data_IF_762533596917
#
_entry.id   IF_762533596917
#
_cell.length_a   1.000
_cell.length_b   1.000
_cell.length_c   1.000
_cell.angle_alpha   90.00
_cell.angle_beta   90.00
_cell.angle_gamma   90.00
#
_symmetry.space_group_name_H-M   'P 1'
#
loop_
_entity.id
_entity.type
_entity.pdbx_description
1 polymer ?
#
# COMPACT_ATOMS: atom_id res chain seq x y z
N UNK A 1 25.44 1.80 -62.33
CA UNK A 1 25.25 0.70 -61.39
C UNK A 1 24.50 0.75 -60.59
N UNK A 2 23.25 0.23 -60.07
CA UNK A 2 22.42 0.70 -59.27
C UNK A 2 21.87 0.44 -58.18
N UNK A 3 22.02 1.58 -56.94
CA UNK A 3 21.88 1.24 -55.77
C UNK A 3 20.38 1.05 -55.28
N UNK A 4 20.36 -0.71 -54.45
CA UNK A 4 19.07 -0.69 -54.09
C UNK A 4 19.18 -0.04 -52.64
N UNK A 5 18.23 0.69 -52.15
CA UNK A 5 18.61 0.97 -50.93
C UNK A 5 17.43 0.11 -49.89
N UNK A 6 17.41 -1.03 -49.66
CA UNK A 6 16.87 -2.28 -48.74
C UNK A 6 16.73 -1.02 -47.43
N UNK A 7 15.16 -0.55 -47.15
CA UNK A 7 14.44 -0.16 -46.03
C UNK A 7 13.94 -1.40 -45.15
N UNK A 8 14.53 -1.58 -43.86
CA UNK A 8 14.19 -2.33 -43.37
C UNK A 8 13.10 -1.75 -42.23
N UNK A 9 11.90 -2.12 -42.29
CA UNK A 9 10.68 -1.62 -41.69
C UNK A 9 10.92 -2.14 -39.92
N UNK A 10 10.93 -1.72 -39.36
CA UNK A 10 11.07 -2.52 -38.10
C UNK A 10 9.71 -2.57 -36.93
N UNK A 11 9.11 -3.17 -37.95
CA UNK A 11 6.97 -3.41 -37.13
C UNK A 11 8.14 -3.74 -35.37
N UNK A 12 7.40 -2.86 -34.94
CA UNK A 12 7.83 -2.59 -33.23
C UNK A 12 6.25 -3.54 -32.83
N UNK A 13 6.26 -4.56 -32.57
CA UNK A 13 4.67 -5.23 -31.83
C UNK A 13 4.94 -4.55 -30.22
N UNK A 14 4.00 -4.22 -30.09
CA UNK A 14 3.54 -3.30 -28.94
C UNK A 14 3.37 -4.72 -28.06
N UNK A 15 4.66 -5.23 -27.10
CA UNK A 15 3.66 -5.99 -26.45
C UNK A 15 2.95 -5.43 -25.00
N UNK A 16 1.21 -5.81 -25.39
CA UNK A 16 0.56 -5.61 -24.40
C UNK A 16 0.93 -6.61 -23.19
N UNK A 17 1.20 -6.19 -22.00
CA UNK A 17 1.39 -7.10 -20.99
C UNK A 17 0.06 -7.26 -19.79
N UNK A 18 -0.89 -8.08 -20.40
CA UNK A 18 -1.95 -8.53 -19.28
C UNK A 18 -1.66 -8.48 -17.99
N UNK A 19 -2.24 -7.25 -17.65
CA UNK A 19 -2.35 -7.17 -16.06
C UNK A 19 -3.46 -8.32 -15.13
N UNK A 20 -3.24 -8.99 -14.91
CA UNK A 20 -3.04 -10.59 -14.45
C UNK A 20 -4.00 -10.34 -12.65
N UNK A 21 -4.03 -8.95 -12.02
CA UNK A 21 -4.58 -8.79 -10.87
C UNK A 21 -6.32 -8.44 -11.16
N UNK A 22 -6.62 -8.80 -10.02
CA UNK A 22 -8.27 -8.74 -10.10
C UNK A 22 -8.38 -7.16 -10.06
N UNK A 23 -9.48 -6.60 -10.92
CA UNK A 23 -9.75 -5.48 -11.38
C UNK A 23 -10.85 -5.47 -10.38
N UNK A 24 -11.36 -4.59 -9.03
CA UNK A 24 -12.46 -4.30 -8.36
C UNK A 24 -12.76 -2.78 -8.83
N UNK A 25 -14.50 -2.82 -9.11
CA UNK A 25 -14.46 -1.80 -9.50
C UNK A 25 -15.42 -1.25 -7.99
N UNK A 26 -14.74 0.26 -7.41
CA UNK A 26 -15.81 0.81 -6.46
C UNK A 26 -15.81 2.18 -7.25
N UNK A 27 -17.11 2.42 -6.50
CA UNK A 27 -17.56 4.04 -6.60
C UNK A 27 -16.75 4.85 -6.75
N UNK A 28 -16.57 5.91 -8.10
CA UNK A 28 -15.49 7.15 -7.87
C UNK A 28 -15.04 7.64 -6.68
N UNK A 29 -16.31 8.05 -5.90
CA UNK A 29 -15.67 9.37 -4.51
C UNK A 29 -14.73 7.81 -3.10
N UNK A 30 -15.73 6.51 -3.92
CA UNK A 30 -14.57 5.60 -2.80
C UNK A 30 -13.03 5.23 -3.25
N UNK A 31 -12.91 5.59 -4.79
CA UNK A 31 -11.63 4.82 -5.22
C UNK A 31 -11.14 5.83 -5.16
N UNK A 32 -11.49 7.49 -5.15
CA UNK A 32 -10.55 8.46 -4.52
C UNK A 32 -9.87 8.20 -3.05
N UNK A 33 -10.80 8.37 -2.37
CA UNK A 33 -10.74 8.27 -0.93
C UNK A 33 -9.65 7.26 -0.72
N UNK A 34 -9.71 5.97 -1.17
CA UNK A 34 -8.66 4.64 -1.27
C UNK A 34 -7.20 4.96 -1.78
N UNK A 35 -7.89 6.07 -3.30
CA UNK A 35 -5.82 6.56 -3.65
C UNK A 35 -5.40 7.52 -2.51
N UNK A 36 -5.99 8.37 -1.88
CA UNK A 36 -5.66 9.50 -1.12
C UNK A 36 -5.00 8.84 0.41
N UNK A 37 -5.59 7.54 0.67
CA UNK A 37 -5.32 6.94 2.18
C UNK A 37 -4.34 5.75 1.50
N UNK A 38 -3.63 5.34 -0.13
CA UNK A 38 -2.77 4.43 0.22
C UNK A 38 -1.42 5.88 0.37
N UNK A 39 -1.65 7.04 -0.32
CA UNK A 39 -0.63 7.98 -0.72
C UNK A 39 -0.23 8.80 0.59
N UNK A 40 -1.42 8.89 1.56
CA UNK A 40 -0.83 8.84 3.11
C UNK A 40 -0.09 7.83 3.72
N UNK A 41 -0.62 6.67 3.91
CA UNK A 41 0.06 5.25 4.43
C UNK A 41 1.61 4.99 3.50
N UNK A 42 2.19 5.36 2.29
CA UNK A 42 3.18 5.97 1.76
C UNK A 42 3.73 6.81 2.66
N UNK A 43 2.92 7.76 3.17
CA UNK A 43 4.09 9.12 3.61
C UNK A 43 4.34 8.19 4.55
N UNK A 44 3.66 7.86 5.92
CA UNK A 44 3.78 7.42 6.80
C UNK A 44 4.52 6.02 7.22
N UNK A 45 4.51 4.98 5.94
CA UNK A 45 5.81 4.11 5.76
C UNK A 45 6.97 4.91 5.86
N UNK A 46 7.18 5.60 5.30
CA UNK A 46 8.80 6.70 4.88
C UNK A 46 9.05 7.16 6.26
N UNK A 47 8.02 7.67 6.68
CA UNK A 47 8.46 8.67 7.98
C UNK A 47 8.66 7.40 9.31
N UNK A 48 7.76 6.13 9.53
CA UNK A 48 8.33 4.91 9.89
C UNK A 48 9.97 4.48 9.85
N UNK A 49 10.76 4.54 8.60
CA UNK A 49 11.77 4.19 7.72
C UNK A 49 12.41 4.92 8.46
N UNK A 50 12.39 6.56 8.33
CA UNK A 50 13.01 7.45 8.31
C UNK A 50 13.49 7.39 10.00
N UNK A 51 12.59 7.35 11.11
CA UNK A 51 12.57 7.37 12.70
C UNK A 51 13.26 6.05 13.17
N UNK A 52 13.56 5.09 12.13
CA UNK A 52 14.09 4.09 12.60
C UNK A 52 15.44 4.16 12.05
N UNK A 53 15.78 4.77 11.13
CA UNK A 53 17.24 5.02 10.47
C UNK A 53 17.78 6.40 11.39
N UNK A 54 17.10 7.00 11.98
CA UNK A 54 17.43 7.57 13.14
C UNK A 54 17.77 7.49 14.06
N UNK A 55 17.58 5.93 15.04
CA UNK A 55 17.40 5.36 16.28
C UNK A 55 16.49 5.81 17.13
N UNK A 56 15.00 6.93 16.63
CA UNK A 56 13.93 7.10 17.28
C UNK A 56 12.49 6.01 17.20
N UNK A 57 13.11 4.62 17.96
CA UNK A 57 12.47 3.72 17.87
C UNK A 57 10.81 3.89 18.18
N UNK A 58 11.01 4.68 19.73
CA UNK A 58 10.10 5.06 19.84
C UNK A 58 8.88 5.45 19.06
N UNK A 59 9.25 6.25 18.66
CA UNK A 59 8.65 7.50 17.74
C UNK A 59 8.03 6.79 16.67
N UNK A 60 8.87 6.02 16.26
CA UNK A 60 8.90 5.40 15.00
C UNK A 60 7.33 4.73 14.97
N UNK A 61 7.47 4.17 16.31
CA UNK A 61 5.77 3.10 16.96
C UNK A 61 5.19 3.85 17.14
N UNK A 62 4.71 5.39 17.57
CA UNK A 62 3.59 5.98 17.37
C UNK A 62 2.97 6.32 16.27
N UNK A 63 4.08 6.41 15.13
CA UNK A 63 3.79 7.06 13.77
C UNK A 63 2.73 5.93 13.41
N UNK A 64 3.48 4.58 13.76
CA UNK A 64 3.27 3.13 13.39
C UNK A 64 1.52 3.11 13.17
N UNK A 65 1.35 3.14 14.87
CA UNK A 65 -0.08 3.17 15.09
C UNK A 65 -0.46 4.42 14.85
N UNK A 66 -0.78 5.69 14.82
CA UNK A 66 -1.20 6.58 14.88
C UNK A 66 -1.84 6.41 13.40
N UNK A 67 -1.16 6.08 12.32
CA UNK A 67 -1.42 6.65 11.12
C UNK A 67 -1.65 4.71 10.17
N UNK A 68 -1.35 4.02 10.41
CA UNK A 68 -1.72 2.56 10.34
C UNK A 68 -2.13 1.49 11.07
N UNK A 69 -1.79 1.80 12.29
CA UNK A 69 -2.03 0.74 13.15
C UNK A 69 -3.91 0.59 12.93
N UNK A 70 -4.10 -0.36 13.93
CA UNK A 70 -6.08 -0.24 14.88
C UNK A 70 -6.25 1.00 15.37
N UNK A 71 -5.64 2.31 15.54
CA UNK A 71 -6.09 3.47 16.37
C UNK A 71 -6.33 3.63 14.63
N UNK A 72 -5.84 3.83 13.52
CA UNK A 72 -6.09 4.31 12.53
C UNK A 72 -7.63 4.32 11.93
N UNK A 73 -7.72 2.79 11.97
CA UNK A 73 -9.37 1.93 11.06
C UNK A 73 -10.54 3.19 11.50
N UNK A 74 -11.36 3.40 11.05
CA UNK A 74 -12.73 4.09 10.67
C UNK A 74 -12.33 5.56 10.43
N UNK A 75 -11.41 5.78 9.15
CA UNK A 75 -11.35 7.20 8.83
C UNK A 75 -11.85 7.83 7.60
N UNK A 76 -12.54 6.64 7.14
CA UNK A 76 -14.05 7.14 6.12
C UNK A 76 -15.19 6.69 7.12
N UNK A 77 -15.58 6.46 8.32
CA UNK A 77 -16.85 6.78 8.89
C UNK A 77 -17.53 7.67 8.52
N UNK A 78 -17.37 8.91 8.59
CA UNK A 78 -18.16 9.90 8.70
C UNK A 78 -18.32 10.55 6.92
N UNK A 79 -17.59 9.93 6.28
CA UNK A 79 -17.99 10.06 4.44
C UNK A 79 -19.46 9.58 4.31
N UNK A 80 -20.07 9.97 3.24
CA UNK A 80 -21.04 9.07 2.43
C UNK A 80 -20.62 7.23 2.05
N UNK A 81 -21.63 6.81 2.28
CA UNK A 81 -21.31 5.25 1.75
C UNK A 81 -20.61 5.14 0.74
N UNK A 82 -21.49 5.74 -0.74
CA UNK A 82 -20.36 5.59 -1.82
C UNK A 82 -19.01 6.49 -1.76
N UNK A 83 -18.30 6.76 -0.55
CA UNK A 83 -16.74 7.25 -0.55
C UNK A 83 -16.24 6.57 0.78
N UNK A 84 -16.82 5.60 1.22
CA UNK A 84 -16.19 4.88 1.86
C UNK A 84 -15.38 3.44 1.06
N UNK A 85 -14.36 3.64 1.11
CA UNK A 85 -13.69 2.19 0.34
C UNK A 85 -14.11 0.62 0.92
N UNK A 86 -13.90 0.45 1.96
CA UNK A 86 -14.07 -0.93 3.13
C UNK A 86 -15.20 -1.75 2.52
N UNK A 87 -16.57 -0.80 2.31
CA UNK A 87 -17.93 -1.45 2.07
C UNK A 87 -18.01 -2.04 0.79
N UNK A 88 -17.05 -1.45 -0.04
CA UNK A 88 -16.91 -1.86 -1.36
C UNK A 88 -15.88 -2.73 -2.24
N UNK A 89 -15.10 -3.39 -0.92
CA UNK A 89 -13.88 -4.04 -1.27
C UNK A 89 -14.42 -5.50 -1.56
N UNK A 90 -13.94 -6.31 -2.27
CA UNK A 90 -14.43 -7.83 -1.96
C UNK A 90 -13.33 -8.04 -0.71
N UNK A 91 -14.41 -9.14 0.21
CA UNK A 91 -14.11 -9.34 1.37
C UNK A 91 -12.31 -9.88 1.50
N UNK A 92 -11.86 -10.62 0.87
CA UNK A 92 -10.39 -11.04 0.66
C UNK A 92 -9.26 -9.70 0.88
N UNK A 93 -9.81 -8.90 -0.26
CA UNK A 93 -9.34 -7.90 -0.47
C UNK A 93 -9.10 -7.01 0.90
N UNK A 94 -10.40 -6.58 1.58
CA UNK A 94 -10.68 -6.00 2.93
C UNK A 94 -9.98 -6.74 3.94
N UNK A 95 -9.92 -7.99 4.25
CA UNK A 95 -8.96 -8.90 5.32
C UNK A 95 -7.60 -7.99 4.82
N UNK A 96 -7.10 -8.38 3.70
CA UNK A 96 -5.69 -7.88 3.46
C UNK A 96 -5.43 -6.30 4.11
N UNK A 97 -6.37 -5.46 4.32
CA UNK A 97 -6.35 -3.92 5.09
C UNK A 97 -6.26 -4.34 6.24
N UNK A 98 -7.62 -5.17 6.96
CA UNK A 98 -7.34 -5.88 8.08
C UNK A 98 -5.53 -6.32 8.53
N UNK A 99 -5.03 -7.13 7.93
CA UNK A 99 -3.98 -7.70 8.29
C UNK A 99 -2.71 -6.43 8.22
N UNK A 100 -3.35 -5.78 7.59
CA UNK A 100 -1.82 -4.31 7.64
C UNK A 100 -2.16 -3.01 8.88
N UNK A 101 -3.40 -3.34 9.14
CA UNK A 101 -3.61 -2.46 10.30
C UNK A 101 -2.75 -3.05 12.15
N UNK A 102 -2.97 -4.84 11.76
CA UNK A 102 -2.91 -5.52 12.64
C UNK A 102 -1.20 -5.37 13.01
N UNK A 103 -0.51 -5.70 11.93
CA UNK A 103 0.85 -5.72 11.72
C UNK A 103 1.79 -4.25 11.87
N UNK A 104 0.92 -3.07 11.76
CA UNK A 104 1.62 -1.82 12.00
C UNK A 104 1.31 -1.84 13.54
N UNK A 105 0.23 -2.25 14.36
CA UNK A 105 -0.36 -1.78 15.73
C UNK A 105 0.78 -3.28 16.13
N UNK A 106 1.44 -4.34 16.10
CA UNK A 106 2.26 -5.28 16.62
C UNK A 106 3.83 -4.74 16.91
N UNK A 107 4.24 -3.99 15.21
CA UNK A 107 5.41 -3.29 15.30
C UNK A 107 5.55 -1.74 16.17
N UNK A 108 4.26 -1.83 16.51
CA UNK A 108 3.99 0.07 17.41
C UNK A 108 4.42 -0.89 18.88
N UNK A 109 3.59 -1.94 19.47
CA UNK A 109 4.23 -2.61 20.43
C UNK A 109 5.29 -2.99 20.46
N UNK A 110 5.94 -3.25 19.76
CA UNK A 110 7.58 -3.99 19.99
C UNK A 110 8.58 -2.38 20.00
N UNK A 111 8.24 -1.80 18.98
CA UNK A 111 8.98 -0.24 19.06
C UNK A 111 8.53 0.22 20.42
N UNK A 112 7.52 0.34 21.01
CA UNK A 112 7.41 0.91 22.56
C UNK A 112 8.52 0.97 23.75
N UNK A 113 9.00 -0.70 23.01
CA UNK A 113 10.33 -0.93 23.85
C UNK A 113 11.66 -0.47 23.82
N UNK A 114 11.26 0.19 22.79
CA UNK A 114 12.70 1.32 22.52
C UNK A 114 14.11 -0.11 21.48
N UNK A 115 13.52 -1.02 21.53
CA UNK A 115 14.49 -2.25 21.25
C UNK A 115 14.59 -2.28 19.68
N UNK A 116 15.89 -1.67 19.33
CA UNK A 116 16.00 -1.30 17.53
C UNK A 116 15.96 -3.11 16.76
N UNK A 117 16.07 -3.82 17.18
CA UNK A 117 16.82 -4.78 16.61
C UNK A 117 15.34 -5.80 16.41
N UNK A 118 15.11 -5.85 17.42
CA UNK A 118 13.54 -6.49 16.96
C UNK A 118 12.26 -5.38 16.62
N UNK A 119 12.49 -4.16 16.47
CA UNK A 119 11.12 -3.16 15.74
C UNK A 119 11.90 -3.43 13.98
N UNK A 120 13.32 -3.44 14.01
CA UNK A 120 13.61 -3.62 12.40
C UNK A 120 13.58 -5.62 11.93
N UNK A 121 13.23 -6.57 12.59
CA UNK A 121 12.29 -7.43 12.60
C UNK A 121 10.97 -7.59 11.70
N UNK A 122 11.03 -6.58 12.23
CA UNK A 122 9.26 -6.93 11.93
C UNK A 122 8.63 -5.69 10.89
N UNK A 123 9.58 -5.00 10.24
CA UNK A 123 9.45 -3.92 9.17
C UNK A 123 8.85 -4.74 8.00
N UNK A 124 9.15 -6.23 7.49
CA UNK A 124 9.02 -6.75 6.05
C UNK A 124 7.33 -7.00 6.61
N UNK A 125 6.64 -7.29 7.54
CA UNK A 125 5.55 -7.94 7.99
C UNK A 125 4.65 -6.48 8.04
N UNK A 126 5.07 -5.42 8.74
CA UNK A 126 4.55 -3.70 7.82
C UNK A 126 4.09 -3.57 7.04
N UNK A 127 4.89 -4.04 5.85
CA UNK A 127 4.45 -3.67 4.30
C UNK A 127 3.89 -4.99 3.52
N UNK A 128 3.78 -6.45 3.90
CA UNK A 128 2.90 -7.44 3.43
C UNK A 128 2.02 -6.82 3.30
N UNK A 129 1.07 -6.56 3.77
CA UNK A 129 -0.52 -6.56 3.54
C UNK A 129 -0.41 -5.52 2.03
N UNK A 130 0.74 -4.19 1.79
CA UNK A 130 0.49 -3.55 0.77
C UNK A 130 1.21 -4.38 -0.31
N UNK A 131 2.01 -5.28 -0.44
CA UNK A 131 2.58 -5.92 -1.11
C UNK A 131 1.07 -7.26 -1.56
N UNK A 132 0.93 -7.33 -0.56
CA UNK A 132 -0.51 -8.83 -1.15
C UNK A 132 -1.26 -8.28 -1.94
N UNK A 133 -2.15 -6.94 -1.17
CA UNK A 133 -3.02 -6.19 -2.11
C UNK A 133 -2.36 -5.72 -3.36
N UNK A 134 -1.60 -4.67 -3.92
CA UNK A 134 -1.34 -4.41 -5.02
C UNK A 134 -0.54 -5.76 -6.06
N UNK A 135 -0.29 -6.82 -5.16
CA UNK A 135 -0.07 -8.16 -6.70
C UNK A 135 -1.54 -8.38 -6.76
N UNK A 136 -2.14 -8.25 -6.54
CA UNK A 136 -3.70 -9.24 -6.16
C UNK A 136 -4.73 -8.36 -6.74
N UNK A 137 -4.66 -7.09 -6.49
CA UNK A 137 -5.85 -6.11 -6.64
C UNK A 137 -5.50 -4.78 -7.32
N UNK A 138 -6.61 -4.40 -8.63
CA UNK A 138 -6.16 -3.17 -8.84
C UNK A 138 -7.74 -2.57 -8.94
N UNK A 139 -7.94 -1.16 -8.95
CA UNK A 139 -9.05 -0.06 -8.94
C UNK A 139 -9.27 0.68 -10.38
N UNK A 140 -8.28 0.26 -11.02
CA UNK A 140 -8.30 1.44 -12.35
C UNK A 140 -7.26 1.02 -13.51
#
# INVERSE_FOLDING_TARGET
MKNFIFALFFLSTAATADDAREWVKLPAPAQESLRLEMLDNLVAVNEVLSLMAAGKVKEAGEVAESKLGRSAMGKHRDKPFDARPGPHMPPAMHGIGMDGHKAASEFAAVAKGGDRDKALALLPNLTSACIACHFSYRTR
#
